data_IF_446343835397
#
_entry.id   IF_446343835397
#
_cell.length_a   1.000
_cell.length_b   1.000
_cell.length_c   1.000
_cell.angle_alpha   90.00
_cell.angle_beta   90.00
_cell.angle_gamma   90.00
#
_symmetry.space_group_name_H-M   'P 1'
#
loop_
_entity.id
_entity.type
_entity.pdbx_description
1 polymer ?
#
# COMPACT_ATOMS: atom_id res chain seq x y z
N UNK A 1 -28.66 1.95 7.22
CA UNK A 1 -28.90 2.69 6.48
C UNK A 1 -27.79 2.72 5.03
N UNK A 2 -26.63 3.62 6.14
CA UNK A 2 -25.60 3.97 4.85
C UNK A 2 -24.44 2.62 4.37
N UNK A 3 -25.08 1.46 5.46
CA UNK A 3 -24.19 0.24 4.89
C UNK A 3 -25.33 -0.05 3.88
N UNK A 4 -26.39 -0.41 3.44
CA UNK A 4 -27.11 -1.11 2.11
C UNK A 4 -26.75 -0.50 1.15
N UNK A 5 -26.72 1.88 1.22
CA UNK A 5 -26.23 2.36 0.16
C UNK A 5 -25.05 2.43 -0.17
N UNK A 6 -24.38 2.06 0.49
CA UNK A 6 -22.38 1.80 -0.27
C UNK A 6 -22.90 0.44 -0.68
N UNK A 7 -23.52 -0.91 -0.11
CA UNK A 7 -23.75 -1.93 -0.91
C UNK A 7 -23.58 -1.77 -2.38
N UNK A 8 -24.95 -1.37 -2.37
CA UNK A 8 -26.13 -0.87 -3.86
C UNK A 8 -24.45 -0.22 -4.48
N UNK A 9 -24.44 1.52 -4.18
CA UNK A 9 -23.28 1.71 -4.77
C UNK A 9 -22.32 1.28 -5.43
N UNK A 10 -21.18 0.81 -4.87
CA UNK A 10 -20.11 -0.72 -4.85
C UNK A 10 -20.77 -2.02 -5.87
N UNK A 11 -21.83 -2.11 -5.93
CA UNK A 11 -22.30 -3.00 -7.05
C UNK A 11 -22.80 -2.48 -8.12
N UNK A 12 -22.71 -0.84 -8.07
CA UNK A 12 -23.70 -0.42 -9.59
C UNK A 12 -22.18 -0.30 -10.21
N UNK A 13 -21.43 0.38 -9.21
CA UNK A 13 -19.82 0.90 -9.57
C UNK A 13 -19.12 -0.12 -10.75
N UNK A 14 -19.29 -1.31 -9.87
CA UNK A 14 -18.35 -2.96 -10.66
C UNK A 14 -19.37 -3.07 -11.66
N UNK A 15 -20.74 -3.18 -11.96
CA UNK A 15 -21.80 -3.75 -12.98
C UNK A 15 -21.26 -2.97 -13.91
N UNK A 16 -20.97 -1.77 -13.82
CA UNK A 16 -20.83 -0.79 -14.65
C UNK A 16 -19.46 -0.39 -14.94
N UNK A 17 -18.58 -1.17 -14.59
CA UNK A 17 -16.92 -0.88 -14.55
C UNK A 17 -16.37 0.25 -14.46
N UNK A 18 -17.14 1.39 -13.52
CA UNK A 18 -17.15 2.79 -13.40
C UNK A 18 -16.24 2.65 -11.93
N UNK A 19 -15.60 1.64 -11.58
CA UNK A 19 -13.93 1.63 -10.64
C UNK A 19 -12.79 1.79 -11.31
N UNK A 20 -12.10 3.04 -10.79
CA UNK A 20 -11.00 3.69 -11.25
C UNK A 20 -10.01 2.08 -10.65
N UNK A 21 -9.28 1.61 -11.68
CA UNK A 21 -8.18 0.32 -11.67
C UNK A 21 -6.90 1.00 -10.99
N UNK A 22 -6.99 2.15 -10.65
CA UNK A 22 -5.84 2.60 -10.10
C UNK A 22 -5.60 2.89 -8.73
N UNK A 23 -6.82 2.66 -8.14
CA UNK A 23 -7.36 3.07 -6.76
C UNK A 23 -7.23 1.73 -5.92
N UNK A 24 -6.40 1.66 -4.63
CA UNK A 24 -6.54 0.60 -4.07
C UNK A 24 -7.30 0.35 -2.72
N UNK A 25 -7.28 1.90 -2.64
CA UNK A 25 -7.38 2.07 -1.02
C UNK A 25 -9.70 2.19 -0.87
N UNK A 26 -9.82 1.28 -0.02
CA UNK A 26 -11.34 1.25 0.34
C UNK A 26 -11.58 0.31 -0.61
N UNK A 27 -10.97 -0.59 -1.55
CA UNK A 27 -11.58 -1.57 -2.86
C UNK A 27 -11.12 -2.61 -2.31
N UNK A 28 -12.06 -3.44 -2.79
CA UNK A 28 -12.49 -4.84 -2.61
C UNK A 28 -11.56 -5.68 -2.99
N UNK A 29 -10.92 -6.61 -2.65
CA UNK A 29 -9.52 -7.28 -3.16
C UNK A 29 -8.53 -6.53 -3.10
N UNK A 30 -8.16 -5.21 -3.11
CA UNK A 30 -7.07 -4.38 -2.72
C UNK A 30 -6.64 -3.88 -1.73
N UNK A 31 -5.32 -3.90 -1.45
CA UNK A 31 -4.64 -3.36 0.07
C UNK A 31 -3.59 -2.90 -0.32
N UNK A 32 -2.53 -2.10 0.80
CA UNK A 32 -1.28 -1.66 0.68
C UNK A 32 -0.11 -2.44 0.17
N UNK A 33 -0.31 -4.05 0.17
CA UNK A 33 0.40 -4.63 -0.10
C UNK A 33 0.26 -4.69 -1.56
N UNK A 34 -0.72 -4.87 -2.23
CA UNK A 34 -1.12 -5.26 -3.46
C UNK A 34 -0.92 -3.57 -4.66
N UNK A 35 -0.97 -2.59 -3.56
CA UNK A 35 -0.41 -1.49 -4.64
C UNK A 35 1.09 -1.05 -4.62
N UNK A 36 1.92 -1.55 -3.57
CA UNK A 36 3.32 -1.65 -3.25
C UNK A 36 4.02 -2.56 -4.49
N UNK A 37 2.98 -3.79 -4.36
CA UNK A 37 3.72 -4.48 -5.70
C UNK A 37 3.56 -4.26 -6.80
N UNK A 38 2.42 -4.10 -6.95
CA UNK A 38 1.57 -3.72 -8.98
C UNK A 38 2.96 -2.56 -9.34
N UNK A 39 2.74 -1.35 -8.52
CA UNK A 39 3.82 -0.11 -8.22
C UNK A 39 5.21 -0.56 -8.63
N UNK A 40 6.04 -1.05 -8.02
CA UNK A 40 7.32 -1.49 -7.63
C UNK A 40 7.40 -2.08 -8.85
N UNK A 41 6.90 -3.49 -9.02
CA UNK A 41 6.72 -4.37 -10.48
C UNK A 41 7.61 -3.41 -11.50
N UNK A 42 6.43 -2.63 -11.78
CA UNK A 42 6.56 -1.61 -13.00
C UNK A 42 8.20 -0.78 -12.50
N UNK A 43 8.34 0.03 -12.01
CA UNK A 43 9.52 0.16 -10.97
C UNK A 43 10.70 -0.88 -11.37
N UNK A 44 11.12 -1.97 -10.83
CA UNK A 44 12.24 -2.68 -10.66
C UNK A 44 12.18 -3.34 -11.91
N UNK A 45 11.15 -3.42 -12.61
CA UNK A 45 11.45 -4.15 -14.33
C UNK A 45 12.48 -2.87 -15.06
N UNK A 46 12.48 -1.43 -14.89
CA UNK A 46 12.81 -0.66 -15.74
C UNK A 46 14.34 -0.53 -15.02
N UNK A 47 14.21 -0.43 -13.85
CA UNK A 47 15.92 -0.14 -13.02
C UNK A 47 16.50 -1.92 -13.20
N UNK A 48 16.15 -2.92 -13.77
CA UNK A 48 16.61 -3.76 -14.09
C UNK A 48 17.44 -4.08 -15.46
N UNK A 49 16.92 -3.49 -16.78
CA UNK A 49 17.82 -2.84 -17.32
C UNK A 49 18.43 -2.00 -17.32
N UNK A 50 18.43 -1.39 -16.28
CA UNK A 50 19.74 -0.31 -16.00
C UNK A 50 19.12 1.39 -16.80
N UNK A 51 17.55 1.16 -16.53
CA UNK A 51 17.33 2.75 -16.76
C UNK A 51 16.71 3.18 -15.17
N UNK A 52 16.29 4.42 -15.38
CA UNK A 52 16.17 5.73 -14.14
C UNK A 52 14.19 6.30 -14.45
N UNK A 53 13.95 5.82 -13.00
CA UNK A 53 13.02 6.52 -12.88
C UNK A 53 12.70 7.63 -11.63
N UNK A 54 11.32 8.83 -11.83
CA UNK A 54 11.67 9.38 -10.74
C UNK A 54 10.09 9.54 -10.21
N UNK A 55 10.42 9.26 -9.17
CA UNK A 55 8.58 8.85 -8.18
C UNK A 55 8.55 10.16 -7.58
N UNK A 56 6.98 11.01 -7.77
CA UNK A 56 6.83 12.21 -7.02
C UNK A 56 5.25 11.49 -6.16
N UNK A 57 5.50 11.34 -4.88
CA UNK A 57 4.93 11.37 -3.91
C UNK A 57 3.76 12.33 -3.43
N UNK A 58 2.85 12.54 -3.85
CA UNK A 58 1.86 13.36 -3.30
C UNK A 58 0.97 13.67 -2.33
N UNK A 59 0.82 14.26 -1.42
CA UNK A 59 -0.07 14.40 -0.18
C UNK A 59 -0.87 15.38 -0.49
N UNK A 60 -2.49 15.36 0.12
CA UNK A 60 -3.29 15.74 -0.15
C UNK A 60 -3.27 16.61 1.35
N UNK A 61 -3.79 18.16 1.16
CA UNK A 61 -4.44 18.79 1.96
C UNK A 61 -5.89 18.40 2.92
N UNK A 62 -5.81 17.95 4.26
CA UNK A 62 -6.78 17.60 5.00
C UNK A 62 -8.18 17.08 3.60
N UNK A 63 -7.76 15.85 2.71
CA UNK A 63 -8.12 15.53 1.93
C UNK A 63 -9.76 15.07 1.86
N UNK A 64 -9.91 14.16 3.22
CA UNK A 64 -11.49 13.78 3.18
C UNK A 64 -12.38 15.28 3.65
N UNK A 65 -11.36 16.17 4.47
CA UNK A 65 -12.12 17.40 5.24
C UNK A 65 -12.37 18.37 3.68
N UNK A 66 -12.02 18.35 3.17
CA UNK A 66 -12.13 19.25 1.74
C UNK A 66 -12.92 19.03 0.53
N UNK A 67 -13.70 18.12 0.84
CA UNK A 67 -13.90 17.71 -0.65
C UNK A 67 -15.38 18.61 -1.40
N UNK A 68 -15.55 19.73 -2.09
CA UNK A 68 -16.88 20.12 -2.03
C UNK A 68 -18.06 19.80 -2.21
N UNK A 69 -19.30 19.61 -1.65
CA UNK A 69 -20.21 18.72 -1.60
C UNK A 69 -20.94 19.24 -3.10
N UNK A 70 -20.89 20.44 -3.63
CA UNK A 70 -21.55 20.09 -5.19
C UNK A 70 -20.72 19.81 -6.25
N UNK A 71 -19.14 19.18 -6.10
CA UNK A 71 -18.42 18.64 -7.22
C UNK A 71 -18.46 17.59 -6.94
N UNK A 72 -18.66 16.83 -5.41
CA UNK A 72 -18.97 15.20 -5.89
C UNK A 72 -20.60 14.90 -5.90
N UNK A 73 -21.61 15.65 -5.55
CA UNK A 73 -22.97 15.52 -6.28
C UNK A 73 -23.52 15.50 -7.97
N UNK A 74 -22.24 16.66 -8.42
CA UNK A 74 -22.15 16.49 -9.74
C UNK A 74 -21.46 15.31 -10.10
N UNK A 75 -20.19 14.32 -9.68
CA UNK A 75 -19.74 13.30 -10.40
C UNK A 75 -21.03 11.98 -10.04
N UNK A 76 -21.55 12.28 -9.31
CA UNK A 76 -22.12 11.35 -8.59
C UNK A 76 -23.49 11.32 -9.71
N UNK A 77 -24.02 11.96 -9.96
CA UNK A 77 -25.18 12.56 -10.82
C UNK A 77 -24.88 11.72 -12.41
N UNK A 78 -23.15 12.11 -12.81
CA UNK A 78 -22.53 11.68 -14.09
C UNK A 78 -22.36 9.80 -14.08
N UNK A 79 -22.76 9.11 -12.99
CA UNK A 79 -22.45 7.60 -12.54
C UNK A 79 -23.87 6.98 -12.88
N UNK A 80 -24.92 7.53 -13.79
CA UNK A 80 -26.04 7.20 -13.71
C UNK A 80 -26.52 6.24 -12.35
N UNK A 81 -26.56 6.81 -10.80
CA UNK A 81 -27.36 6.73 -10.00
C UNK A 81 -28.43 6.54 -9.96
N UNK A 82 -29.75 6.03 -9.06
CA UNK A 82 -30.71 6.51 -9.20
C UNK A 82 -30.95 7.37 -8.75
N UNK A 83 -31.88 8.40 -8.71
CA UNK A 83 -31.74 10.18 -8.18
C UNK A 83 -32.00 9.79 -6.80
N UNK A 84 -32.78 9.14 -6.39
CA UNK A 84 -33.36 9.35 -5.21
C UNK A 84 -31.95 8.73 -4.51
N UNK A 85 -31.12 8.02 -4.67
CA UNK A 85 -30.00 7.45 -3.70
C UNK A 85 -28.92 9.45 -4.00
N UNK A 86 -28.76 9.61 -5.01
CA UNK A 86 -28.08 10.95 -4.63
C UNK A 86 -28.70 12.08 -4.27
N UNK A 87 -29.73 12.44 -4.07
CA UNK A 87 -30.82 13.08 -3.28
C UNK A 87 -30.43 12.92 -1.98
N UNK A 88 -30.37 11.53 -1.33
CA UNK A 88 -30.24 10.72 -0.13
C UNK A 88 -29.06 11.59 0.37
N UNK A 89 -27.38 11.12 -0.77
CA UNK A 89 -26.41 11.76 -0.46
C UNK A 89 -26.25 13.48 -0.35
N UNK A 90 -27.18 14.31 -1.28
CA UNK A 90 -26.97 15.44 -1.06
C UNK A 90 -27.64 15.98 0.45
N UNK A 91 -28.35 15.18 0.85
CA UNK A 91 -29.54 15.38 2.29
C UNK A 91 -28.07 15.19 3.20
N UNK A 92 -27.77 13.89 3.18
CA UNK A 92 -26.43 13.47 3.93
C UNK A 92 -25.21 14.39 4.03
N UNK A 93 -25.03 15.03 3.25
CA UNK A 93 -23.88 15.97 3.26
C UNK A 93 -24.54 17.68 3.40
N UNK A 94 -25.54 18.13 3.33
CA UNK A 94 -26.37 19.19 3.64
C UNK A 94 -26.37 19.62 5.33
N UNK A 95 -26.52 20.79 5.38
CA UNK A 95 -27.23 21.58 6.83
C UNK A 95 -26.40 21.07 7.94
N UNK A 96 -25.16 20.42 8.09
CA UNK A 96 -24.37 19.66 8.93
C UNK A 96 -23.79 20.62 9.78
N UNK A 97 -23.71 20.61 11.07
CA UNK A 97 -22.91 21.08 12.18
C UNK A 97 -21.94 20.45 12.82
N UNK A 98 -21.16 21.28 13.45
CA UNK A 98 -20.23 20.10 13.89
C UNK A 98 -19.56 21.27 14.88
N UNK A 99 -18.80 20.73 16.52
CA UNK A 99 -18.48 21.24 17.63
C UNK A 99 -17.22 20.44 18.03
N UNK A 100 -16.30 21.03 18.81
CA UNK A 100 -14.97 19.98 19.47
C UNK A 100 -15.75 20.19 20.72
N UNK A 101 -14.89 19.30 21.18
CA UNK A 101 -15.14 18.57 22.93
C UNK A 101 -14.17 18.40 23.24
N UNK A 102 -13.55 19.34 24.24
CA UNK A 102 -12.23 19.08 24.97
C UNK A 102 -12.38 19.00 26.64
N UNK A 103 -12.56 17.96 27.30
CA UNK A 103 -12.26 17.86 28.83
C UNK A 103 -13.80 17.70 28.92
N UNK A 104 -14.56 17.48 28.19
CA UNK A 104 -16.27 17.97 28.71
C UNK A 104 -16.83 19.52 28.18
N UNK A 105 -15.91 20.03 27.84
CA UNK A 105 -16.65 21.61 27.43
C UNK A 105 -16.67 21.71 25.87
N UNK A 106 -17.74 22.28 25.09
CA UNK A 106 -17.68 22.53 24.31
C UNK A 106 -17.54 23.45 22.91
N UNK A 107 -16.92 23.55 22.06
CA UNK A 107 -16.92 24.89 21.24
C UNK A 107 -18.13 25.48 20.93
N UNK A 108 -18.60 26.39 20.08
CA UNK A 108 -19.66 27.02 19.48
C UNK A 108 -19.28 26.00 18.32
N UNK A 109 -20.86 25.60 17.73
CA UNK A 109 -21.06 25.26 16.69
C UNK A 109 -20.96 26.00 15.62
N UNK A 110 -19.76 25.01 14.47
CA UNK A 110 -19.34 25.76 12.99
C UNK A 110 -20.40 24.73 11.93
N UNK A 111 -20.81 25.43 10.86
CA UNK A 111 -21.12 24.64 9.77
C UNK A 111 -20.44 24.07 8.98
N UNK A 112 -20.64 22.79 8.52
CA UNK A 112 -19.59 21.66 7.82
C UNK A 112 -19.59 21.88 6.81
N UNK A 113 -19.73 22.94 5.65
CA UNK A 113 -19.56 23.25 4.20
C UNK A 113 -18.35 22.53 2.87
N UNK A 114 -17.99 21.95 3.59
CA UNK A 114 -17.10 20.70 2.35
C UNK A 114 -16.82 19.47 3.76
N UNK A 115 -16.32 18.63 3.08
CA UNK A 115 -15.58 17.43 3.75
C UNK A 115 -16.81 16.00 3.58
N UNK A 116 -15.97 14.99 2.97
CA UNK A 116 -17.28 13.51 3.79
C UNK A 116 -16.67 13.44 5.03
N UNK A 117 -17.54 13.12 6.11
CA UNK A 117 -17.54 12.74 7.25
C UNK A 117 -16.34 11.36 7.58
N UNK A 118 -15.66 11.89 8.21
CA UNK A 118 -14.10 10.80 8.96
C UNK A 118 -15.21 9.62 9.46
N UNK A 119 -14.85 8.71 9.74
CA UNK A 119 -15.40 7.70 10.76
C UNK A 119 -16.58 7.13 9.82
N UNK A 120 -17.73 7.92 9.01
CA UNK A 120 -18.70 7.20 8.36
C UNK A 120 -18.40 6.14 7.13
N UNK A 121 -19.47 5.62 7.04
CA UNK A 121 -19.61 3.84 6.30
C UNK A 121 -19.89 4.38 4.90
N UNK A 122 -20.21 5.42 3.95
CA UNK A 122 -19.97 6.04 2.92
C UNK A 122 -18.48 6.95 2.55
N UNK A 123 -18.21 7.95 3.54
CA UNK A 123 -17.45 8.43 3.59
C UNK A 123 -16.45 8.09 2.77
N UNK A 124 -15.37 7.32 2.59
CA UNK A 124 -14.77 6.53 1.87
C UNK A 124 -14.88 6.36 0.49
N UNK A 125 -16.52 5.49 0.14
CA UNK A 125 -16.78 5.08 -1.13
C UNK A 125 -16.90 6.25 -1.53
N UNK A 126 -17.51 7.71 -1.02
CA UNK A 126 -17.60 9.22 -1.92
C UNK A 126 -16.29 9.88 -2.08
N UNK A 127 -15.78 9.96 -1.42
CA UNK A 127 -13.99 9.83 -1.29
C UNK A 127 -13.61 9.13 -2.92
N UNK A 128 -13.46 8.47 -3.08
CA UNK A 128 -13.09 7.26 -4.18
C UNK A 128 -13.62 7.90 -5.14
N UNK A 129 -14.85 7.45 -5.41
CA UNK A 129 -15.77 8.74 -6.31
C UNK A 129 -15.45 9.64 -6.62
N UNK A 130 -14.73 10.47 -5.51
CA UNK A 130 -14.52 11.99 -5.84
C UNK A 130 -13.14 11.86 -6.95
N UNK A 131 -12.05 11.31 -6.14
CA UNK A 131 -11.05 11.32 -6.88
C UNK A 131 -10.85 10.44 -8.07
N UNK A 132 -11.59 9.74 -8.51
CA UNK A 132 -11.70 8.46 -9.62
C UNK A 132 -10.75 8.99 -11.28
N UNK A 133 -10.76 10.27 -11.15
CA UNK A 133 -10.29 10.91 -12.63
C UNK A 133 -9.59 11.34 -12.39
N UNK A 134 -8.90 11.32 -11.21
CA UNK A 134 -6.99 12.10 -11.04
C UNK A 134 -6.10 11.80 -12.19
N UNK A 135 -6.29 10.24 -12.65
CA UNK A 135 -5.23 9.70 -13.04
C UNK A 135 -5.82 9.78 -14.60
N UNK A 136 -6.83 10.43 -15.37
CA UNK A 136 -7.42 10.54 -16.74
C UNK A 136 -5.85 10.94 -17.45
N UNK A 137 -5.65 10.89 -18.64
CA UNK A 137 -4.61 11.81 -19.20
C UNK A 137 -3.26 11.70 -18.97
N UNK A 138 -2.92 11.11 -17.94
CA UNK A 138 -1.51 10.79 -17.21
C UNK A 138 -1.10 9.59 -17.94
N UNK A 139 0.08 9.86 -18.49
CA UNK A 139 1.03 8.91 -18.93
C UNK A 139 1.85 8.03 -18.21
N UNK A 140 2.16 8.40 -17.00
CA UNK A 140 3.23 8.03 -16.27
C UNK A 140 2.51 6.98 -15.74
N UNK A 141 3.12 5.74 -15.10
CA UNK A 141 2.61 4.77 -13.80
C UNK A 141 1.90 5.37 -12.46
N UNK A 142 0.64 5.57 -12.51
CA UNK A 142 -0.33 5.72 -10.90
C UNK A 142 -0.78 4.90 -10.29
N UNK A 143 -0.69 5.08 -9.23
CA UNK A 143 -0.90 4.33 -8.07
C UNK A 143 -2.14 4.96 -6.90
N UNK A 144 -2.65 4.53 -6.59
CA UNK A 144 -3.77 5.58 -5.30
C UNK A 144 -4.03 4.44 -4.27
N UNK A 145 -3.95 5.75 -3.25
CA UNK A 145 -4.50 4.51 -2.15
C UNK A 145 -5.53 5.60 -0.90
N UNK A 146 -7.01 6.00 -1.35
CA UNK A 146 -7.34 6.79 -0.52
C UNK A 146 -6.59 8.47 -1.59
N UNK A 147 -6.45 9.13 -0.57
CA UNK A 147 -5.76 9.99 -0.83
C UNK A 147 -4.20 10.54 -1.07
N UNK A 148 -3.24 9.28 -0.66
CA UNK A 148 -2.00 8.80 -1.04
C UNK A 148 -2.16 8.43 -2.69
N UNK A 149 -1.35 9.53 -3.16
CA UNK A 149 -1.55 9.25 -4.89
C UNK A 149 0.18 9.52 -4.78
N UNK A 150 0.62 8.37 -5.90
CA UNK A 150 1.76 8.49 -6.48
C UNK A 150 1.79 8.43 -7.86
N UNK A 151 3.29 9.11 -8.66
CA UNK A 151 3.24 9.11 -10.09
C UNK A 151 4.67 8.59 -9.86
N UNK A 152 4.63 7.81 -11.44
CA UNK A 152 5.91 7.53 -11.54
C UNK A 152 6.57 7.29 -13.31
N UNK A 153 7.26 7.83 -13.49
CA UNK A 153 7.63 8.42 -15.10
C UNK A 153 9.26 7.89 -15.23
N UNK A 154 9.74 7.00 -16.76
CA UNK A 154 10.83 6.63 -16.81
C UNK A 154 11.44 7.80 -17.19
N UNK A 155 12.61 8.44 -16.90
CA UNK A 155 13.57 9.67 -17.22
C UNK A 155 14.64 9.98 -17.96
N UNK A 156 15.63 8.84 -18.25
CA UNK A 156 16.34 8.13 -18.71
C UNK A 156 16.22 8.48 -20.42
N UNK A 157 15.29 8.42 -20.61
CA UNK A 157 14.91 8.41 -21.79
C UNK A 157 14.53 10.06 -22.80
N UNK A 158 14.41 10.11 -23.81
CA UNK A 158 14.20 11.59 -24.46
C UNK A 158 12.89 12.07 -24.23
N UNK A 159 13.05 13.08 -23.95
CA UNK A 159 11.24 13.54 -23.09
C UNK A 159 10.40 12.87 -22.09
N UNK A 160 11.25 12.05 -21.50
CA UNK A 160 11.45 11.49 -20.15
C UNK A 160 11.01 12.40 -18.71
N UNK A 161 11.70 13.46 -18.60
CA UNK A 161 11.49 14.61 -17.61
C UNK A 161 10.46 15.77 -18.29
N UNK A 162 10.35 16.13 -19.43
CA UNK A 162 9.31 16.23 -20.17
C UNK A 162 7.78 16.15 -19.36
N UNK A 163 7.73 14.49 -19.89
CA UNK A 163 6.42 13.74 -19.43
C UNK A 163 5.81 13.58 -17.68
N UNK A 164 6.90 13.78 -17.47
CA UNK A 164 6.57 14.02 -15.83
C UNK A 164 6.36 15.07 -15.35
N UNK A 165 6.83 16.68 -16.09
CA UNK A 165 6.78 17.93 -15.47
C UNK A 165 5.18 17.83 -16.41
N UNK A 166 4.74 17.58 -17.48
CA UNK A 166 3.41 17.47 -18.00
C UNK A 166 2.49 16.71 -17.22
N UNK A 167 2.77 15.62 -16.78
CA UNK A 167 2.15 14.92 -15.69
C UNK A 167 1.48 15.34 -14.29
N UNK A 168 2.78 15.78 -13.88
CA UNK A 168 2.04 16.94 -12.70
C UNK A 168 1.53 17.73 -12.78
N UNK A 169 1.89 19.07 -14.19
CA UNK A 169 1.25 19.88 -14.67
C UNK A 169 -0.46 19.58 -14.89
N UNK A 170 -0.82 17.76 -15.29
CA UNK A 170 -2.25 17.99 -15.30
C UNK A 170 -2.74 17.62 -13.79
N UNK A 171 -1.99 16.75 -12.84
CA UNK A 171 -2.74 16.81 -11.59
C UNK A 171 -2.70 18.07 -10.73
N UNK A 172 -2.03 19.14 -11.37
CA UNK A 172 -2.20 20.60 -11.05
C UNK A 172 -3.53 20.98 -11.36
N UNK A 173 -3.89 20.86 -13.11
CA UNK A 173 -4.77 21.57 -13.07
C UNK A 173 -6.39 20.50 -12.51
N UNK A 174 -6.20 19.43 -12.09
CA UNK A 174 -6.97 18.59 -11.83
C UNK A 174 -7.19 19.17 -10.39
N UNK A 175 -6.27 19.20 -9.58
CA UNK A 175 -6.53 19.72 -7.92
C UNK A 175 -7.13 20.98 -8.29
N UNK A 176 -6.34 21.94 -9.03
CA UNK A 176 -7.10 23.22 -8.73
C UNK A 176 -9.11 23.34 -9.59
N UNK A 177 -9.08 22.40 -10.82
CA UNK A 177 -10.49 22.24 -11.05
C UNK A 177 -11.52 21.55 -9.86
N UNK A 178 -10.83 20.38 -8.70
CA UNK A 178 -11.59 19.67 -8.40
C UNK A 178 -12.01 20.62 -6.92
N UNK A 179 -10.58 21.52 -6.29
CA UNK A 179 -10.41 22.55 -5.50
C UNK A 179 -9.89 21.24 -4.31
N UNK A 180 -9.39 20.27 -4.68
CA UNK A 180 -8.54 19.52 -3.53
C UNK A 180 -7.12 19.56 -4.05
N UNK A 181 -6.69 20.45 -2.97
CA UNK A 181 -5.12 21.08 -2.87
C UNK A 181 -4.42 20.23 -2.43
N UNK A 182 -2.96 20.06 -3.16
CA UNK A 182 -2.01 19.48 -2.54
C UNK A 182 -1.18 20.23 -1.34
N UNK A 183 -0.76 19.51 -0.68
CA UNK A 183 0.19 20.01 0.81
C UNK A 183 1.50 20.18 -0.01
N UNK A 184 2.10 20.67 -0.84
CA UNK A 184 3.03 20.82 -1.29
C UNK A 184 4.66 20.47 -0.72
N UNK A 185 5.06 21.15 0.51
CA UNK A 185 5.51 20.69 1.24
C UNK A 185 6.14 19.40 1.77
N UNK A 186 4.75 18.20 1.88
CA UNK A 186 4.86 17.28 2.16
C UNK A 186 4.83 16.21 0.75
N UNK A 187 4.64 16.38 -0.41
CA UNK A 187 5.19 16.46 -1.58
C UNK A 187 6.61 15.65 -1.76
N UNK A 188 6.77 14.62 -2.12
CA UNK A 188 8.68 14.45 -2.16
C UNK A 188 8.70 14.02 -3.27
N UNK A 189 10.04 14.22 -4.29
CA UNK A 189 10.36 13.44 -5.36
C UNK A 189 11.68 12.30 -4.78
N UNK A 190 11.50 10.87 -5.57
CA UNK A 190 12.48 10.11 -5.38
C UNK A 190 12.75 10.06 -6.75
N UNK A 191 14.69 9.76 -6.46
CA UNK A 191 15.30 9.50 -8.23
C UNK A 191 15.77 8.07 -7.95
N UNK A 192 15.36 7.32 -8.83
CA UNK A 192 16.29 5.43 -9.14
C UNK A 192 16.54 5.35 -9.96
N UNK A 193 17.53 4.82 -10.13
CA UNK A 193 18.48 4.13 -11.23
C UNK A 193 19.83 4.98 -10.75
N UNK A 194 21.05 4.17 -11.65
CA UNK A 194 22.34 5.03 -11.73
C UNK A 194 22.11 5.56 -12.90
N UNK A 195 21.72 5.66 -13.77
CA UNK A 195 21.81 6.99 -14.57
C UNK A 195 20.40 7.66 -14.70
N UNK A 196 20.27 8.98 -13.50
CA UNK A 196 18.67 9.33 -13.05
C UNK A 196 19.68 10.74 -12.96
N UNK A 197 19.04 11.80 -13.98
CA UNK A 197 19.53 13.09 -14.28
C UNK A 197 19.28 13.47 -12.74
N UNK A 198 18.28 13.33 -11.95
CA UNK A 198 18.00 14.05 -11.23
C UNK A 198 16.90 15.34 -11.26
N UNK A 199 16.44 15.10 -11.83
CA UNK A 199 15.76 16.73 -12.30
C UNK A 199 14.99 17.25 -10.90
N UNK A 200 14.86 18.60 -11.12
CA UNK A 200 14.26 19.19 -10.26
C UNK A 200 12.84 19.46 -11.18
N UNK A 201 11.75 19.25 -10.13
CA UNK A 201 9.85 19.39 -10.75
C UNK A 201 9.91 20.37 -9.55
N UNK A 202 8.71 21.04 -10.77
CA UNK A 202 7.58 22.24 -9.53
C UNK A 202 5.94 21.56 -9.76
N UNK A 203 5.85 21.75 -8.59
CA UNK A 203 3.53 21.57 -8.84
C UNK A 203 3.76 23.34 -7.88
N UNK A 204 2.77 24.08 -8.64
CA UNK A 204 2.37 25.21 -8.14
C UNK A 204 3.73 26.08 -8.62
N UNK A 205 4.46 27.06 -7.61
CA UNK A 205 5.62 27.60 -7.84
C UNK A 205 6.26 26.80 -6.65
N UNK A 206 6.14 25.92 -6.05
CA UNK A 206 6.96 25.71 -5.38
C UNK A 206 7.87 24.14 -5.57
N UNK A 207 8.90 23.95 -5.74
CA UNK A 207 10.16 22.78 -5.93
C UNK A 207 9.71 21.51 -4.54
N UNK A 208 9.47 20.22 -5.66
CA UNK A 208 9.86 19.41 -4.71
C UNK A 208 10.39 18.97 -4.08
N UNK A 209 10.64 18.87 -2.48
CA UNK A 209 11.38 18.43 -2.18
C UNK A 209 12.27 17.16 -2.42
N UNK A 210 13.77 16.85 -3.10
CA UNK A 210 14.00 15.35 -2.79
C UNK A 210 14.24 14.27 -1.81
N UNK A 211 14.24 13.38 -1.56
CA UNK A 211 14.21 12.36 -0.89
C UNK A 211 14.87 11.14 -0.98
N UNK A 212 16.09 10.53 -0.24
CA UNK A 212 16.39 9.40 -0.64
C UNK A 212 15.94 8.21 0.64
N UNK A 213 14.83 8.40 1.20
CA UNK A 213 14.15 7.19 1.91
C UNK A 213 12.44 8.30 2.18
N UNK A 214 11.27 7.36 1.64
CA UNK A 214 9.99 7.65 1.80
C UNK A 214 9.17 6.57 2.28
N UNK A 215 8.21 7.09 3.09
CA UNK A 215 7.51 6.44 4.01
C UNK A 215 6.03 6.35 2.83
N UNK A 216 6.02 4.95 1.94
CA UNK A 216 4.97 4.48 1.20
C UNK A 216 3.80 3.56 1.35
N UNK A 217 2.97 4.06 2.18
CA UNK A 217 1.73 3.28 3.03
C UNK A 217 1.79 2.23 4.04
N UNK A 218 2.86 2.95 4.82
CA UNK A 218 3.63 2.36 6.03
C UNK A 218 5.13 1.65 5.62
N UNK A 219 5.78 1.45 4.38
CA UNK A 219 6.73 0.99 4.11
C UNK A 219 7.59 1.96 4.05
N UNK A 220 8.68 1.74 4.72
CA UNK A 220 9.60 2.56 4.19
C UNK A 220 10.67 1.93 2.74
N UNK A 221 10.41 2.76 1.47
CA UNK A 221 11.16 2.87 0.33
C UNK A 221 12.45 3.66 0.44
N UNK A 222 13.33 2.89 0.08
CA UNK A 222 14.95 3.56 -0.18
C UNK A 222 14.79 3.83 -1.56
N UNK A 223 16.20 5.23 -2.23
CA UNK A 223 16.24 5.50 -3.22
C UNK A 223 17.35 4.47 -4.06
N UNK A 224 17.89 3.44 -3.23
CA UNK A 224 18.48 2.16 -3.52
C UNK A 224 17.93 1.25 -3.53
N UNK A 225 15.92 1.18 -3.19
CA UNK A 225 15.32 -0.30 -3.12
C UNK A 225 15.86 -1.02 -2.29
N UNK A 226 16.47 -0.96 -1.42
CA UNK A 226 16.79 -1.88 -0.36
C UNK A 226 16.61 -1.89 0.96
N UNK A 227 15.80 -3.04 1.49
CA UNK A 227 14.74 -2.98 2.04
C UNK A 227 14.99 -2.93 3.57
N UNK A 228 16.77 -2.99 3.52
CA UNK A 228 17.75 -2.83 5.31
C UNK A 228 17.03 -1.92 6.33
N UNK A 229 16.23 -0.37 5.76
CA UNK A 229 16.15 0.47 6.52
C UNK A 229 14.81 0.26 7.05
N UNK A 230 13.80 -0.07 6.16
CA UNK A 230 12.51 -1.12 6.47
C UNK A 230 12.85 -2.23 7.55
N UNK A 231 13.34 -3.06 7.55
CA UNK A 231 13.67 -4.37 8.28
C UNK A 231 14.55 -3.64 9.80
N UNK A 232 14.97 -2.46 9.80
CA UNK A 232 15.43 -1.87 10.99
C UNK A 232 13.99 -1.36 11.40
N UNK A 233 13.42 -0.51 10.95
CA UNK A 233 12.03 -0.12 11.27
C UNK A 233 11.15 -1.08 12.02
N UNK A 234 10.51 -1.83 11.24
CA UNK A 234 9.73 -3.21 11.75
C UNK A 234 10.44 -3.52 12.61
N UNK A 235 11.37 -3.82 13.05
CA UNK A 235 12.21 -4.97 14.29
C UNK A 235 12.23 -3.82 15.16
N UNK A 236 12.54 -2.36 15.22
CA UNK A 236 12.59 -1.66 16.35
C UNK A 236 10.98 -1.08 17.14
N UNK A 237 10.53 -0.80 16.23
CA UNK A 237 8.89 -1.02 16.51
C UNK A 237 8.33 -2.21 16.85
N UNK A 238 8.68 -3.50 16.32
CA UNK A 238 8.06 -4.67 16.95
C UNK A 238 9.07 -4.71 18.81
N UNK A 239 9.78 -4.46 18.67
CA UNK A 239 10.84 -4.52 19.93
C UNK A 239 10.62 -3.38 21.14
N UNK A 240 9.68 -2.68 20.58
CA UNK A 240 9.55 -1.58 21.54
C UNK A 240 8.38 -2.41 21.91
N UNK A 241 7.05 -2.65 20.86
CA UNK A 241 5.93 -3.27 21.39
C UNK A 241 6.05 -4.92 22.29
N UNK A 242 7.21 -5.13 21.76
CA UNK A 242 7.52 -6.31 22.87
C UNK A 242 8.14 -6.23 24.15
N UNK A 243 8.57 -5.43 24.47
CA UNK A 243 9.34 -4.15 25.62
C UNK A 243 8.39 -3.55 26.85
N UNK A 244 7.03 -2.82 25.80
CA UNK A 244 5.51 -2.74 26.92
C UNK A 244 4.54 -3.95 27.12
N UNK A 245 5.06 -4.70 26.12
CA UNK A 245 4.21 -6.53 26.35
C UNK A 245 4.98 -7.20 27.55
N UNK A 246 6.22 -6.91 27.90
CA UNK A 246 7.33 -7.50 28.86
C UNK A 246 6.82 -6.57 30.06
N UNK A 247 6.93 -5.30 30.27
CA UNK A 247 6.74 -4.38 31.42
C UNK A 247 4.97 -4.42 31.89
N UNK A 248 4.12 -4.24 30.87
CA UNK A 248 2.75 -4.66 31.17
C UNK A 248 2.29 -5.73 32.27
N UNK A 249 3.00 -6.97 31.48
CA UNK A 249 2.42 -8.06 31.75
C UNK A 249 2.81 -8.81 32.80
N UNK A 250 2.66 -8.90 34.18
CA UNK A 250 3.33 -10.36 35.00
C UNK A 250 3.86 -11.82 34.47
N UNK A 251 2.99 -12.51 34.39
CA UNK A 251 2.58 -13.67 33.58
C UNK A 251 3.46 -13.96 32.58
N UNK A 252 3.85 -14.89 32.80
CA UNK A 252 5.40 -15.39 31.80
C UNK A 252 4.55 -17.13 30.80
N UNK A 253 3.57 -17.13 31.31
CA UNK A 253 2.77 -18.21 30.76
C UNK A 253 2.77 -18.61 29.14
N UNK A 254 3.08 -19.40 28.61
CA UNK A 254 2.99 -19.36 27.03
C UNK A 254 1.12 -18.83 26.69
N UNK A 255 0.53 -19.28 27.02
CA UNK A 255 -0.88 -19.09 27.02
C UNK A 255 -1.15 -17.28 27.00
N UNK A 256 -0.63 -16.88 27.70
CA UNK A 256 -0.72 -15.49 28.09
C UNK A 256 0.12 -14.74 26.50
N UNK A 257 1.46 -15.03 26.64
CA UNK A 257 2.74 -14.04 26.17
C UNK A 257 2.48 -14.43 24.32
N UNK A 258 2.50 -15.82 24.11
CA UNK A 258 2.03 -16.26 22.74
C UNK A 258 1.15 -15.50 22.13
N UNK A 259 -0.26 -15.53 22.59
CA UNK A 259 -1.45 -14.65 22.08
C UNK A 259 -1.13 -13.13 21.68
N UNK A 260 -0.38 -12.18 22.79
CA UNK A 260 -0.01 -11.20 22.73
C UNK A 260 1.12 -10.92 22.01
N UNK A 261 2.22 -11.38 21.80
CA UNK A 261 2.91 -11.27 20.80
C UNK A 261 2.07 -11.72 19.11
N UNK A 262 1.77 -12.76 18.81
CA UNK A 262 0.70 -12.67 17.45
C UNK A 262 -0.01 -11.20 17.50
N UNK A 263 -0.44 -10.70 18.24
CA UNK A 263 -1.49 -9.91 18.05
C UNK A 263 -1.38 -8.19 17.88
N UNK A 264 -0.06 -8.62 18.72
CA UNK A 264 0.41 -6.90 18.79
C UNK A 264 2.28 -6.82 18.36
N UNK A 265 2.51 -7.59 18.54
CA UNK A 265 4.43 -7.63 18.16
C UNK A 265 4.79 -8.02 16.58
N UNK A 266 3.93 -8.85 16.62
CA UNK A 266 4.30 -9.80 15.27
C UNK A 266 3.69 -8.65 13.69
N UNK A 267 2.37 -8.59 13.95
CA UNK A 267 2.07 -7.53 13.17
C UNK A 267 2.97 -6.49 12.21
N UNK A 268 3.64 -5.81 13.02
CA UNK A 268 4.99 -4.95 12.63
C UNK A 268 6.16 -5.35 11.98
N UNK A 269 6.32 -6.67 11.96
CA UNK A 269 7.48 -7.53 11.34
C UNK A 269 6.88 -8.08 10.23
N UNK A 270 5.20 -8.32 9.56
CA UNK A 270 4.47 -9.07 8.85
C UNK A 270 3.72 -7.72 7.96
N UNK A 271 3.64 -6.78 8.15
CA UNK A 271 2.80 -5.89 7.69
C UNK A 271 3.50 -5.33 6.29
N UNK A 272 2.76 -5.91 4.83
CA UNK A 272 3.00 -5.71 3.32
C UNK A 272 4.25 -6.48 3.40
N UNK A 273 5.21 -7.14 4.09
CA UNK A 273 6.17 -8.40 4.04
C UNK A 273 6.44 -9.00 2.61
N UNK A 274 5.55 -9.20 1.79
CA UNK A 274 5.53 -9.70 0.53
C UNK A 274 6.61 -8.56 -0.56
N UNK A 275 5.89 -7.57 -0.31
CA UNK A 275 6.75 -6.37 -1.14
C UNK A 275 8.14 -6.09 -0.39
N UNK A 276 8.78 -6.09 0.61
CA UNK A 276 10.12 -6.20 1.45
C UNK A 276 10.30 -7.22 1.80
N UNK A 277 10.17 -8.24 1.77
CA UNK A 277 10.98 -9.56 2.01
C UNK A 277 12.51 -9.79 2.07
N UNK A 278 13.00 -9.38 2.92
CA UNK A 278 14.85 -9.35 2.96
C UNK A 278 15.11 -11.04 2.93
N UNK A 279 16.50 -10.52 1.58
CA UNK A 279 17.38 -11.78 1.33
C UNK A 279 18.89 -11.22 1.85
N UNK A 280 18.99 -10.28 2.34
CA UNK A 280 20.34 -10.59 3.53
C UNK A 280 20.10 -11.12 4.89
N UNK A 281 21.10 -11.94 4.90
CA UNK A 281 20.88 -12.37 6.21
C UNK A 281 21.33 -11.94 7.65
N UNK A 282 21.92 -10.81 7.51
CA UNK A 282 21.97 -9.52 8.68
C UNK A 282 20.20 -8.68 8.47
N UNK A 283 19.75 -8.79 7.87
CA UNK A 283 18.14 -8.47 7.68
C UNK A 283 17.68 -9.39 8.60
N UNK A 284 17.02 -10.68 7.57
CA UNK A 284 16.65 -11.61 8.24
C UNK A 284 17.00 -12.00 9.64
N UNK A 285 18.38 -11.75 10.14
CA UNK A 285 18.67 -12.03 11.33
C UNK A 285 17.94 -10.42 12.75
N UNK A 286 18.05 -9.33 11.77
CA UNK A 286 17.41 -8.65 12.62
C UNK A 286 16.08 -8.60 13.06
N UNK A 287 15.17 -9.31 12.31
CA UNK A 287 13.48 -9.48 12.28
C UNK A 287 13.65 -10.48 13.01
N UNK A 288 14.75 -11.75 13.18
CA UNK A 288 14.45 -12.96 13.98
C UNK A 288 14.41 -13.14 15.57
N UNK A 289 15.84 -12.04 15.71
CA UNK A 289 16.06 -11.41 16.73
C UNK A 289 14.79 -11.19 17.77
N UNK A 290 13.68 -10.76 17.08
CA UNK A 290 12.83 -9.99 17.60
C UNK A 290 12.16 -11.26 18.50
N UNK A 291 11.48 -12.20 17.20
CA UNK A 291 10.86 -13.74 17.93
C UNK A 291 11.73 -14.05 18.45
N UNK A 292 13.04 -14.23 18.91
CA UNK A 292 13.88 -15.23 19.51
C UNK A 292 13.90 -14.27 20.85
N UNK A 293 13.91 -13.17 21.03
CA UNK A 293 13.16 -12.38 22.00
C UNK A 293 12.13 -12.81 23.02
N UNK A 294 11.20 -13.07 22.41
CA UNK A 294 9.99 -13.30 22.60
C UNK A 294 9.40 -14.87 22.83
N UNK A 295 10.05 -15.49 22.55
CA UNK A 295 10.14 -16.75 23.04
C UNK A 295 10.84 -17.30 24.28
N UNK A 296 12.28 -16.79 24.39
CA UNK A 296 13.15 -16.61 25.44
C UNK A 296 12.19 -15.98 27.16
N UNK A 297 11.38 -15.14 26.58
CA UNK A 297 10.40 -14.16 28.39
C UNK A 297 9.04 -15.44 28.28
N UNK A 298 9.10 -16.55 27.78
CA UNK A 298 8.14 -17.65 27.88
C UNK A 298 8.67 -18.38 29.46
N UNK A 299 8.16 -18.42 30.40
CA UNK A 299 8.95 -19.40 31.51
C UNK A 299 9.31 -20.48 31.19
N UNK A 300 9.94 -20.91 31.82
CA UNK A 300 10.91 -22.64 31.31
C UNK A 300 11.76 -22.78 30.00
N UNK A 301 11.39 -21.40 29.11
CA UNK A 301 11.93 -21.30 27.66
C UNK A 301 13.97 -21.09 27.94
N UNK A 302 14.04 -19.91 28.22
CA UNK A 302 15.05 -19.44 28.44
C UNK A 302 16.11 -19.62 28.22
N UNK A 303 16.63 -21.00 28.53
CA UNK A 303 17.84 -21.90 28.54
C UNK A 303 18.07 -22.70 27.33
N UNK A 304 16.42 -22.88 26.60
CA UNK A 304 16.60 -23.81 25.23
C UNK A 304 17.11 -22.91 24.27
N UNK A 305 17.32 -23.48 23.03
CA UNK A 305 17.67 -23.39 21.83
C UNK A 305 16.41 -23.06 21.30
N UNK A 306 16.91 -22.21 20.23
CA UNK A 306 15.60 -21.31 19.74
C UNK A 306 15.03 -22.42 18.40
N UNK A 307 15.59 -23.52 18.25
CA UNK A 307 14.46 -24.64 17.74
C UNK A 307 13.91 -25.06 18.47
N UNK A 308 13.98 -25.49 19.91
CA UNK A 308 13.74 -26.18 20.36
C UNK A 308 12.33 -24.89 21.31
N UNK A 309 12.65 -24.34 21.52
CA UNK A 309 11.73 -23.01 21.76
C UNK A 309 10.29 -22.89 20.52
N UNK A 310 10.90 -22.99 19.59
CA UNK A 310 9.98 -23.07 18.53
C UNK A 310 8.93 -24.08 18.66
N UNK A 311 9.78 -25.69 18.81
CA UNK A 311 9.24 -26.53 18.45
C UNK A 311 7.76 -27.03 19.68
N UNK A 312 8.24 -26.35 20.98
CA UNK A 312 7.36 -26.50 22.10
C UNK A 312 6.58 -25.39 22.51
N UNK A 313 6.69 -24.25 21.52
CA UNK A 313 5.29 -23.45 21.20
C UNK A 313 4.63 -23.37 19.77
N UNK A 314 5.00 -24.56 19.50
CA UNK A 314 4.18 -24.67 17.78
C UNK A 314 4.21 -23.63 17.11
N UNK A 315 5.81 -23.22 16.87
CA UNK A 315 6.02 -21.93 15.60
C UNK A 315 6.72 -21.71 15.20
N UNK A 316 6.85 -21.42 13.81
CA UNK A 316 7.87 -21.28 12.62
C UNK A 316 8.54 -20.18 12.87
N UNK A 317 9.63 -20.08 12.46
CA UNK A 317 10.72 -18.76 12.54
C UNK A 317 10.06 -18.09 11.47
N UNK A 318 10.35 -16.62 11.75
CA UNK A 318 9.54 -15.58 10.64
C UNK A 318 10.17 -15.74 9.01
N UNK A 319 11.55 -16.25 9.24
CA UNK A 319 11.54 -16.54 7.79
C UNK A 319 10.98 -17.77 7.29
N UNK A 320 10.22 -18.91 7.25
CA UNK A 320 9.32 -20.15 7.22
C UNK A 320 7.72 -19.61 6.98
N UNK A 321 7.77 -18.39 7.61
CA UNK A 321 6.33 -17.35 7.89
C UNK A 321 6.35 -16.56 6.55
N UNK A 322 7.76 -16.26 6.20
CA UNK A 322 7.27 -14.94 4.84
C UNK A 322 7.50 -15.80 3.48
N UNK A 323 7.92 -17.23 3.89
CA UNK A 323 8.09 -18.77 2.86
C UNK A 323 5.90 -18.54 2.69
N UNK A 324 5.81 -18.63 3.60
CA UNK A 324 4.49 -19.32 3.81
C UNK A 324 3.48 -17.97 3.31
N UNK A 325 3.67 -16.78 2.97
CA UNK A 325 3.17 -15.73 3.40
C UNK A 325 3.16 -15.52 1.61
N UNK A 326 4.42 -15.83 1.22
CA UNK A 326 4.85 -15.27 -0.34
C UNK A 326 4.03 -16.57 -1.06
N UNK A 327 3.86 -17.90 -0.29
CA UNK A 327 2.79 -18.58 -1.60
C UNK A 327 1.17 -18.21 -1.22
N UNK A 328 0.64 -17.81 -0.20
CA UNK A 328 -0.78 -17.57 0.02
C UNK A 328 -0.98 -16.31 -0.94
N UNK A 329 0.04 -15.48 -1.01
CA UNK A 329 -0.54 -13.97 -1.60
C UNK A 329 0.18 -14.65 -3.58
N UNK A 330 0.52 -15.31 -3.69
CA UNK A 330 0.49 -15.84 -5.02
C UNK A 330 -1.01 -16.48 -5.38
N UNK A 331 -1.20 -17.51 -4.52
CA UNK A 331 -2.09 -18.41 -4.73
C UNK A 331 -3.66 -16.90 -5.36
N UNK A 332 -3.42 -16.13 -4.59
CA UNK A 332 -4.52 -15.25 -4.21
C UNK A 332 -4.11 -14.52 -5.83
N UNK A 333 -3.23 -14.09 -6.04
CA UNK A 333 -2.90 -13.32 -7.38
C UNK A 333 -3.46 -14.41 -8.61
N UNK A 334 -2.65 -15.71 -8.60
CA UNK A 334 -3.19 -17.02 -9.62
C UNK A 334 -4.88 -16.81 -9.58
N UNK A 335 -5.78 -17.09 -8.34
CA UNK A 335 -7.14 -17.06 -8.73
C UNK A 335 -7.93 -16.08 -8.72
N UNK A 336 -7.45 -14.87 -9.00
CA UNK A 336 -7.84 -13.69 -9.23
C UNK A 336 -8.70 -13.35 -8.04
N UNK A 337 -8.25 -13.29 -6.86
CA UNK A 337 -9.07 -13.05 -5.67
C UNK A 337 -8.12 -11.51 -5.42
N UNK A 338 -6.71 -11.28 -5.88
CA UNK A 338 -7.10 -9.91 -6.25
C UNK A 338 -7.16 -9.33 -7.52
N UNK A 339 -8.27 -8.28 -7.35
CA UNK A 339 -8.74 -7.27 -8.13
C UNK A 339 -7.94 -6.34 -8.94
N UNK A 340 -6.87 -7.55 -9.21
CA UNK A 340 -5.86 -6.26 -10.02
C UNK A 340 -6.30 -7.27 -11.81
N UNK A 341 -5.30 -6.37 -12.62
CA UNK A 341 -5.63 -6.74 -14.66
C UNK A 341 -4.97 -8.12 -13.92
N UNK A 342 -6.02 -8.87 -14.55
CA UNK A 342 -5.26 -10.58 -14.83
C UNK A 342 -4.64 -10.60 -15.76
N UNK A 343 -3.49 -11.16 -15.51
CA UNK A 343 -1.77 -11.02 -15.98
C UNK A 343 -1.00 -10.29 -15.96
N UNK A 344 -1.71 -9.23 -15.12
CA UNK A 344 -0.40 -7.83 -14.71
C UNK A 344 0.84 -8.11 -14.21
N UNK A 345 0.69 -8.69 -13.63
CA UNK A 345 1.62 -9.29 -12.22
C UNK A 345 2.73 -10.40 -12.90
N UNK A 346 1.89 -11.46 -12.95
CA UNK A 346 2.09 -13.25 -13.54
C UNK A 346 1.86 -13.52 -14.55
N UNK A 347 2.50 -13.95 -15.28
CA UNK A 347 2.86 -14.86 -16.41
C UNK A 347 2.44 -16.33 -16.21
N UNK A 348 0.99 -16.67 -16.28
CA UNK A 348 0.98 -18.17 -16.78
C UNK A 348 2.18 -18.68 -18.02
N UNK A 349 2.78 -20.02 -17.69
CA UNK A 349 3.23 -20.98 -18.30
C UNK A 349 2.17 -21.64 -19.56
N UNK A 350 2.59 -21.22 -20.93
CA UNK A 350 1.15 -22.04 -21.76
C UNK A 350 2.02 -23.14 -22.09
N UNK A 351 1.59 -23.98 -22.00
CA UNK A 351 2.05 -25.69 -21.19
C UNK A 351 1.53 -26.59 -22.89
N UNK A 352 2.00 -27.27 -23.88
CA UNK A 352 1.63 -27.91 -24.54
C UNK A 352 1.56 -29.61 -24.08
N UNK A 353 2.38 -29.97 -23.13
CA UNK A 353 2.93 -30.79 -22.44
C UNK A 353 1.61 -31.66 -21.61
N UNK A 354 0.92 -32.54 -21.54
CA UNK A 354 -0.13 -33.41 -20.26
C UNK A 354 0.17 -33.80 -19.40
N UNK A 355 1.64 -33.69 -18.87
CA UNK A 355 2.04 -34.25 -17.57
C UNK A 355 2.26 -33.05 -16.38
N UNK A 356 2.09 -31.84 -16.99
CA UNK A 356 2.68 -30.33 -16.01
C UNK A 356 1.53 -29.84 -15.39
N UNK A 357 1.21 -29.68 -13.87
CA UNK A 357 0.21 -28.86 -13.65
C UNK A 357 -0.53 -27.88 -14.48
N UNK A 358 -1.71 -27.26 -14.50
CA UNK A 358 -1.91 -26.22 -14.68
C UNK A 358 -1.33 -24.18 -14.73
N UNK A 359 -1.19 -24.59 -13.61
CA UNK A 359 -0.68 -23.30 -12.69
C UNK A 359 0.47 -22.79 -12.27
N UNK A 360 1.52 -23.50 -13.54
CA UNK A 360 2.59 -23.20 -13.64
C UNK A 360 3.21 -21.60 -13.89
N UNK A 361 4.17 -20.73 -13.22
CA UNK A 361 3.97 -19.42 -13.76
C UNK A 361 5.69 -19.68 -14.35
N UNK A 362 5.01 -18.21 -15.39
CA UNK A 362 6.65 -18.25 -16.46
C UNK A 362 7.47 -17.10 -15.53
N UNK A 363 8.77 -17.06 -15.43
CA UNK A 363 9.68 -16.29 -14.75
C UNK A 363 10.35 -15.67 -15.57
N UNK A 364 10.86 -14.38 -15.81
CA UNK A 364 11.36 -13.67 -16.14
C UNK A 364 13.05 -13.37 -16.09
N UNK A 365 13.61 -13.09 -16.84
CA UNK A 365 15.07 -13.28 -16.83
C UNK A 365 15.45 -11.10 -16.18
N UNK A 366 16.54 -11.40 -15.35
CA UNK A 366 16.87 -10.48 -14.66
C UNK A 366 18.43 -10.39 -14.81
N UNK A 367 18.75 -8.79 -13.97
CA UNK A 367 19.99 -8.95 -14.28
C UNK A 367 20.87 -8.69 -13.04
N UNK A 368 19.86 -7.75 -11.93
CA UNK A 368 19.88 -7.50 -10.63
C UNK A 368 19.30 -8.08 -9.56
N UNK A 369 19.81 -8.04 -8.08
CA UNK A 369 19.51 -8.97 -6.98
C UNK A 369 18.14 -8.05 -6.37
N UNK A 370 18.23 -6.67 -7.13
CA UNK A 370 16.72 -6.01 -6.73
C UNK A 370 15.16 -6.88 -7.39
N UNK A 371 15.67 -6.86 -9.04
CA UNK A 371 14.72 -7.82 -9.41
C UNK A 371 14.55 -9.10 -9.19
N UNK A 372 15.85 -10.02 -9.30
CA UNK A 372 15.47 -11.64 -8.29
C UNK A 372 15.09 -11.13 -7.61
N UNK A 373 15.28 -10.84 -5.97
CA UNK A 373 14.64 -11.00 -5.27
C UNK A 373 13.18 -9.89 -4.81
N UNK A 374 12.73 -9.45 -6.26
CA UNK A 374 11.29 -8.94 -5.96
C UNK A 374 10.14 -10.35 -5.79
N UNK A 375 8.89 -9.56 -5.79
CA UNK A 375 7.83 -10.85 -5.56
C UNK A 375 7.58 -11.80 -6.14
N UNK A 376 7.86 -11.23 -7.63
CA UNK A 376 7.19 -11.61 -9.02
C UNK A 376 7.89 -12.64 -9.48
N UNK A 377 9.22 -12.71 -9.39
CA UNK A 377 10.21 -13.26 -9.97
C UNK A 377 10.64 -14.48 -8.72
N UNK A 378 10.98 -14.30 -7.35
CA UNK A 378 11.15 -14.99 -6.32
C UNK A 378 10.54 -16.15 -6.14
N UNK A 379 9.15 -15.47 -6.05
CA UNK A 379 8.00 -16.33 -5.75
C UNK A 379 8.05 -17.95 -7.08
N UNK A 380 8.59 -17.68 -8.52
CA UNK A 380 8.48 -18.40 -9.28
C UNK A 380 10.11 -19.37 -9.26
N UNK A 381 11.01 -18.56 -9.12
CA UNK A 381 12.07 -19.63 -8.58
C UNK A 381 11.76 -20.87 -6.85
N UNK A 382 10.91 -20.21 -6.30
CA UNK A 382 11.05 -20.84 -5.16
C UNK A 382 9.76 -21.86 -5.35
N UNK A 383 8.83 -21.69 -5.84
CA UNK A 383 7.64 -22.75 -6.03
C UNK A 383 8.18 -24.20 -7.16
N UNK A 384 8.91 -23.80 -8.03
CA UNK A 384 9.20 -24.99 -8.79
C UNK A 384 10.20 -25.74 -8.33
N UNK A 385 11.28 -25.67 -6.93
CA UNK A 385 12.13 -26.62 -6.66
C UNK A 385 11.58 -27.91 -5.75
N UNK A 386 10.22 -27.64 -5.10
CA UNK A 386 9.79 -28.75 -4.54
C UNK A 386 8.70 -29.33 -5.96
N UNK A 387 9.18 -30.49 -6.42
CA UNK A 387 7.87 -31.25 -7.08
C UNK A 387 9.57 -32.32 -7.65
N UNK A 388 9.73 -33.13 -6.61
CA UNK A 388 9.99 -34.41 -7.25
C UNK A 388 8.60 -35.30 -7.40
#
# INVERSE_FOLDING_TARGET
>A
METMLKEWIVDHLKTHRLQDQKQHGFTSGRSCQTNLIDFFDWVTKIIDTGGAVDIAYLDFSKAFDTVPHRRLINKLQSLSLDSNIVEWIRQWLSDRQQRVVVNGVYSAQGLVTSGVPQGSVLGPILFNIFISDIAEGINGKVCLFADDTKICNRVDVPGGISQMTNDLGKLKKWSELWQLSFNVDKCKIMHLGRKNPRAEYRIFDTVLTSTSEERDLGVIISEDLRVSSQCNRAAGNAGRMLGCVGRGISSRKREVLMPLYRALVRPHLEYCVQYWRPYLQKDIDILERVQRRATKMVYGLKEKSYQERLNDLNMYSLEKRRDRGDMIETFKYVKGIHKVEEGSIFKRKQSSKTRGHSLRLEGQRFKSNIRKHYFTERVVDSMFLCGG
#
